data_IF_210180036972
#
_entry.id   IF_210180036972
#
_cell.length_a   1.000
_cell.length_b   1.000
_cell.length_c   1.000
_cell.angle_alpha   90.00
_cell.angle_beta   90.00
_cell.angle_gamma   90.00
#
_symmetry.space_group_name_H-M   'P 1'
#
loop_
_entity.id
_entity.type
_entity.pdbx_description
1 polymer ?
#
# COMPACT_ATOMS: atom_id res chain seq x y z
N UNK A 1 3.29 -14.95 14.32
CA UNK A 1 4.42 -13.86 14.00
C UNK A 1 4.53 -13.89 12.05
N UNK A 2 4.59 -15.02 11.80
CA UNK A 2 4.91 -15.25 9.86
C UNK A 2 3.62 -14.46 9.18
N UNK A 3 2.39 -14.46 8.94
CA UNK A 3 1.53 -13.60 8.98
C UNK A 3 1.65 -11.81 9.14
N UNK A 4 2.42 -11.98 9.82
CA UNK A 4 2.79 -10.19 9.98
C UNK A 4 4.06 -10.05 9.05
N UNK A 5 5.07 -10.77 9.40
CA UNK A 5 5.95 -10.14 8.60
C UNK A 5 5.68 -10.72 6.85
N UNK A 6 5.01 -11.16 6.03
CA UNK A 6 4.55 -11.71 4.88
C UNK A 6 3.91 -10.22 4.75
N UNK A 7 2.62 -10.27 5.45
CA UNK A 7 2.27 -8.46 5.17
C UNK A 7 2.94 -7.61 4.64
N UNK A 8 3.78 -7.09 5.90
CA UNK A 8 4.47 -6.18 6.23
C UNK A 8 5.74 -6.23 4.61
N UNK A 9 5.99 -7.16 4.00
CA UNK A 9 6.62 -7.84 2.79
C UNK A 9 5.74 -7.35 1.66
N UNK A 10 4.72 -7.85 1.90
CA UNK A 10 3.71 -7.33 1.05
C UNK A 10 3.38 -5.58 1.09
N UNK A 11 3.32 -4.86 2.00
CA UNK A 11 3.50 -3.79 1.91
C UNK A 11 4.67 -2.63 1.17
N UNK A 12 5.78 -3.64 1.63
CA UNK A 12 6.88 -2.57 0.63
C UNK A 12 6.78 -3.59 -0.26
N UNK A 13 6.78 -4.71 -1.28
CA UNK A 13 6.78 -5.02 -2.37
C UNK A 13 5.59 -3.89 -3.02
N UNK A 14 4.63 -3.80 -2.99
CA UNK A 14 3.72 -3.01 -3.36
C UNK A 14 3.80 -1.08 -3.30
N UNK A 15 4.88 -1.00 -2.54
CA UNK A 15 5.61 0.26 -2.56
C UNK A 15 6.29 0.53 -3.29
N UNK A 16 7.57 -0.79 -3.73
CA UNK A 16 8.40 -1.16 -4.49
C UNK A 16 7.67 -0.43 -5.82
N UNK A 17 6.40 -1.07 -5.95
CA UNK A 17 5.78 -1.29 -7.45
C UNK A 17 5.48 -0.06 -7.90
N UNK A 18 5.13 0.78 -7.27
CA UNK A 18 4.34 2.28 -6.84
C UNK A 18 5.47 3.26 -7.65
N UNK A 19 6.86 2.87 -6.86
CA UNK A 19 7.77 3.60 -7.73
C UNK A 19 7.97 3.62 -9.02
N UNK A 20 8.38 1.97 -9.09
CA UNK A 20 8.35 1.26 -10.71
C UNK A 20 7.33 2.03 -11.17
N UNK A 21 6.03 2.64 -11.43
CA UNK A 21 4.91 2.95 -12.11
C UNK A 21 5.44 4.21 -12.32
N UNK A 22 5.87 4.76 -11.14
CA UNK A 22 6.30 6.53 -11.45
C UNK A 22 7.10 6.50 -12.45
N UNK A 23 8.45 5.88 -11.93
CA UNK A 23 9.20 5.88 -12.77
C UNK A 23 9.05 5.18 -14.33
N UNK A 24 8.09 4.45 -14.75
CA UNK A 24 7.63 4.10 -15.97
C UNK A 24 6.72 5.43 -16.56
N UNK A 25 5.95 5.89 -15.72
CA UNK A 25 5.44 7.25 -15.97
C UNK A 25 6.02 8.46 -16.51
N UNK A 26 6.99 8.63 -16.14
CA UNK A 26 8.45 9.73 -16.24
C UNK A 26 8.86 9.58 -18.08
N UNK A 27 9.49 8.31 -17.85
CA UNK A 27 9.95 7.71 -19.05
C UNK A 27 9.19 7.91 -20.47
N UNK A 28 7.49 7.06 -20.28
CA UNK A 28 6.72 7.23 -21.13
C UNK A 28 6.16 8.80 -21.39
N UNK A 29 6.03 9.72 -20.34
CA UNK A 29 5.91 11.37 -20.77
C UNK A 29 7.29 11.76 -22.22
N UNK A 30 8.63 11.59 -20.98
CA UNK A 30 9.67 11.89 -21.87
C UNK A 30 9.22 11.21 -23.75
N UNK A 31 9.01 10.11 -23.92
CA UNK A 31 8.78 9.40 -24.90
C UNK A 31 7.66 10.39 -25.73
N UNK A 32 7.06 11.00 -25.26
CA UNK A 32 5.69 11.53 -25.84
C UNK A 32 5.81 13.02 -26.10
N UNK A 33 7.00 13.40 -25.18
CA UNK A 33 7.65 15.01 -25.84
C UNK A 33 8.34 14.78 -27.07
N UNK A 34 9.76 13.75 -27.34
CA UNK A 34 10.43 12.95 -28.10
C UNK A 34 9.45 13.39 -29.44
N UNK A 35 8.21 11.98 -29.28
CA UNK A 35 7.07 12.12 -30.40
C UNK A 35 6.49 13.07 -31.02
N UNK A 36 6.40 14.24 -30.26
CA UNK A 36 5.78 15.53 -30.34
C UNK A 36 6.77 16.33 -31.28
N UNK A 37 8.05 16.36 -30.84
CA UNK A 37 9.55 17.30 -31.23
C UNK A 37 9.54 16.87 -32.56
N UNK A 38 9.20 15.06 -32.97
CA UNK A 38 9.46 14.40 -33.91
C UNK A 38 8.14 14.70 -35.30
N UNK A 39 7.36 15.49 -35.07
CA UNK A 39 6.16 15.50 -35.58
C UNK A 39 5.24 14.01 -35.93
N UNK A 40 5.33 13.47 -34.77
CA UNK A 40 4.44 12.26 -34.63
C UNK A 40 3.74 12.66 -33.61
N UNK A 41 2.43 13.08 -34.25
CA UNK A 41 1.32 13.87 -33.00
C UNK A 41 0.56 12.42 -32.62
N UNK A 42 -0.02 11.60 -33.54
CA UNK A 42 -0.67 10.56 -33.12
C UNK A 42 0.15 9.98 -31.87
N UNK A 43 1.60 9.58 -32.30
CA UNK A 43 1.94 8.85 -30.73
C UNK A 43 2.32 9.46 -30.26
N UNK A 44 2.14 10.94 -29.96
CA UNK A 44 2.50 11.63 -28.79
C UNK A 44 1.66 11.39 -27.76
N UNK A 45 0.14 11.70 -28.63
CA UNK A 45 -1.10 11.78 -27.43
C UNK A 45 -1.29 10.01 -27.85
N UNK A 46 -0.77 9.13 -28.19
CA UNK A 46 -1.12 7.91 -27.61
C UNK A 46 -0.35 7.78 -26.08
N UNK A 47 0.61 7.84 -26.23
CA UNK A 47 1.83 7.63 -25.33
C UNK A 47 1.37 8.72 -23.78
N UNK A 48 1.07 10.01 -24.17
CA UNK A 48 0.52 10.81 -23.05
C UNK A 48 -0.78 10.30 -22.28
N UNK A 49 -1.64 9.79 -22.77
CA UNK A 49 -3.12 8.81 -22.20
C UNK A 49 -2.70 7.05 -22.02
N UNK A 50 -0.90 6.90 -22.18
CA UNK A 50 -0.18 5.96 -21.14
C UNK A 50 -0.30 6.28 -20.03
N UNK A 51 0.68 7.40 -20.11
CA UNK A 51 1.24 7.91 -19.01
C UNK A 51 0.31 8.33 -17.74
N UNK A 52 -1.01 8.47 -18.44
CA UNK A 52 -2.25 8.89 -17.10
C UNK A 52 -3.02 7.64 -16.90
N UNK A 53 -2.79 6.57 -17.97
CA UNK A 53 -3.22 4.99 -16.99
C UNK A 53 -2.50 4.74 -16.45
N UNK A 54 -1.24 5.00 -16.37
CA UNK A 54 0.06 4.31 -15.46
C UNK A 54 -0.53 5.42 -14.15
N UNK A 55 -0.28 6.79 -13.95
CA UNK A 55 -0.87 6.97 -12.89
C UNK A 55 -2.07 6.69 -12.40
N UNK A 56 -3.24 6.90 -12.43
CA UNK A 56 -3.90 6.44 -12.03
C UNK A 56 -3.64 4.48 -11.30
N UNK A 57 -3.09 4.19 -12.35
CA UNK A 57 -2.87 2.90 -11.30
C UNK A 57 -2.05 2.39 -10.12
N UNK A 58 -0.97 3.46 -10.61
CA UNK A 58 -0.13 3.86 -9.37
C UNK A 58 -1.00 4.35 -7.94
N UNK A 59 -1.55 5.50 -7.98
CA UNK A 59 -2.46 6.22 -7.14
C UNK A 59 -3.32 4.99 -6.74
N UNK A 60 -3.79 4.08 -6.95
CA UNK A 60 -4.78 2.78 -6.71
C UNK A 60 -3.85 1.81 -6.01
N UNK A 61 -2.65 1.38 -6.32
CA UNK A 61 -1.89 0.95 -6.13
C UNK A 61 -1.11 1.12 -4.38
N UNK A 62 -0.94 2.49 -4.74
CA UNK A 62 -0.33 3.09 -3.34
C UNK A 62 -1.38 3.54 -2.09
N UNK A 63 -2.98 3.52 -2.79
CA UNK A 63 -4.10 3.64 -1.74
C UNK A 63 -4.05 2.30 -1.10
N UNK A 64 -4.21 0.74 -2.39
CA UNK A 64 -4.06 -0.24 -1.80
C UNK A 64 -2.99 -0.95 -0.47
N UNK A 65 -1.66 -0.16 -0.63
CA UNK A 65 -0.51 0.05 0.20
C UNK A 65 -0.72 0.36 1.30
N UNK A 66 -1.14 1.53 1.35
CA UNK A 66 -1.96 2.21 2.57
C UNK A 66 -2.95 1.46 3.42
N UNK A 67 -4.01 1.05 3.11
CA UNK A 67 -5.34 0.17 3.18
C UNK A 67 -4.41 -0.78 4.05
N UNK A 68 -3.59 -1.84 3.65
CA UNK A 68 -2.95 -3.09 4.46
C UNK A 68 -1.90 -2.70 5.32
N UNK A 69 -1.17 -1.50 5.23
CA UNK A 69 -0.11 -1.22 6.33
C UNK A 69 -1.36 -0.47 6.95
N UNK A 70 -2.49 0.26 7.35
CA UNK A 70 -3.33 0.53 8.64
C UNK A 70 -4.16 -0.45 8.83
N UNK A 71 -4.63 -1.28 8.00
CA UNK A 71 -5.37 -2.13 8.87
C UNK A 71 -4.53 -3.47 9.87
N UNK A 72 -3.17 -3.51 9.49
CA UNK A 72 -2.18 -3.55 10.33
C UNK A 72 -1.99 -3.24 11.62
N UNK A 73 -2.13 -1.80 11.23
CA UNK A 73 -1.55 -1.08 12.80
C UNK A 73 -2.94 -0.97 13.57
N UNK A 74 -4.28 -1.27 13.26
CA UNK A 74 -5.49 -1.16 13.84
C UNK A 74 -5.26 -2.31 14.59
N UNK A 75 -5.29 -3.83 13.81
CA UNK A 75 -5.47 -5.34 14.47
C UNK A 75 -3.91 -5.09 15.48
N UNK A 76 -3.24 -4.16 15.72
CA UNK A 76 -2.04 -4.24 16.37
C UNK A 76 -1.93 -3.37 17.54
N UNK A 77 -3.30 -2.41 17.46
CA UNK A 77 -3.52 -1.50 19.04
C UNK A 77 -4.88 -2.22 19.70
N UNK A 78 -5.94 -3.32 18.61
CA UNK A 78 -6.37 -4.24 19.39
C UNK A 78 -5.75 -5.55 20.09
N UNK A 79 -4.72 -5.73 19.45
CA UNK A 79 -3.82 -7.05 20.10
C UNK A 79 -3.12 -6.80 21.72
N UNK A 80 -2.59 -5.13 21.37
CA UNK A 80 -1.76 -4.85 23.02
C UNK A 80 -2.88 -4.71 23.79
N UNK A 81 -4.22 -4.05 23.19
CA UNK A 81 -4.98 -3.55 24.26
C UNK A 81 -5.78 -5.03 25.02
N UNK A 82 -5.51 -6.12 24.15
CA UNK A 82 -6.24 -7.12 24.61
C UNK A 82 -4.94 -7.96 25.36
N UNK A 83 -3.60 -7.54 25.33
CA UNK A 83 -2.59 -8.23 25.97
C UNK A 83 -2.17 -7.46 27.52
N UNK A 84 -2.56 -5.77 27.55
CA UNK A 84 -2.86 -5.38 28.45
C UNK A 84 -3.88 -5.56 29.77
N UNK A 85 -4.70 -6.49 29.47
CA UNK A 85 -6.25 -6.77 30.84
C UNK A 85 -5.40 -7.80 31.16
N UNK A 86 -4.56 -7.32 32.58
CA UNK A 86 -4.49 -8.53 33.61
C UNK A 86 -5.49 -9.33 33.54
N UNK A 87 -5.84 -10.55 33.67
CA UNK A 87 -6.50 -11.52 34.29
C UNK A 87 -7.32 -10.97 35.92
N UNK A 88 -7.80 -10.23 36.21
CA UNK A 88 -8.34 -9.92 37.26
C UNK A 88 -8.94 -10.96 37.72
N UNK A 89 -8.38 -11.49 39.01
CA UNK A 89 -8.10 -12.63 39.45
C UNK A 89 -9.63 -13.20 40.18
N UNK A 90 -9.84 -14.47 39.83
CA UNK A 90 -10.74 -15.26 40.13
C UNK A 90 -10.51 -15.51 41.99
N UNK A 91 -10.89 -14.22 42.61
CA UNK A 91 -10.88 -14.59 43.92
C UNK A 91 -12.37 -14.87 44.75
N UNK A 92 -12.70 -16.33 44.92
CA UNK A 92 -13.93 -16.95 45.27
C UNK A 92 -14.20 -16.17 46.56
N UNK A 93 -15.43 -16.20 47.23
CA UNK A 93 -15.84 -16.27 48.57
C UNK A 93 -15.40 -17.87 48.90
N UNK A 94 -14.65 -18.08 49.62
CA UNK A 94 -14.69 -19.55 50.08
C UNK A 94 -15.79 -19.42 51.42
N UNK A 95 -16.66 -20.87 51.29
CA UNK A 95 -17.44 -21.20 52.39
C UNK A 95 -17.33 -20.79 53.50
N UNK A 96 -18.00 -20.18 54.30
CA UNK A 96 -18.11 -19.83 55.78
C UNK A 96 -19.07 -21.15 56.54
N UNK A 97 -18.36 -21.60 57.29
CA UNK A 97 -19.14 -22.71 58.38
C UNK A 97 -19.91 -21.77 59.42
#
# INVERSE_FOLDING_TARGET
MWMRKRRDSLVQDLYETVEDLRGLADQLMELSVEAARNDLPRAAQSTARMVLTVQEREILLRKHADRLSKTGNLGRRVTDHLQDRPQEGNSGPGPRA
#
